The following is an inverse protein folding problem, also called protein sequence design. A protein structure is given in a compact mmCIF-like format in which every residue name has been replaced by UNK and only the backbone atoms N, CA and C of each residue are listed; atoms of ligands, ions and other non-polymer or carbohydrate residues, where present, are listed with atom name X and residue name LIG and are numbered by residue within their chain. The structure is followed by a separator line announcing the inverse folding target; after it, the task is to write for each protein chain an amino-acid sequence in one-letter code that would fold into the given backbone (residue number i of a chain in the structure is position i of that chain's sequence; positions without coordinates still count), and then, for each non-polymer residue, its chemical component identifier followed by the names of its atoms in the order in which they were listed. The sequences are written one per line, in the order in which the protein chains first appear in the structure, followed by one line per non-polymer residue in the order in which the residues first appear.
data_IF_051081139094
#
_entry.id   IF_051081139094
#
_cell.length_a   1.000
_cell.length_b   1.000
_cell.length_c   1.000
_cell.angle_alpha   90.00
_cell.angle_beta   90.00
_cell.angle_gamma   90.00
#
_symmetry.space_group_name_H-M   'P 1'
#
loop_
_entity.id
_entity.type
_entity.pdbx_description
1 polymer ?
#
# COMPACT_ATOMS: atom_id res chain seq x y z
N UNK A 1 -17.68 -0.26 5.37
CA UNK A 1 -17.34 -0.83 6.81
C UNK A 1 -15.59 -0.75 7.18
N UNK A 2 -14.97 0.00 7.97
CA UNK A 2 -14.12 -0.04 8.64
C UNK A 2 -13.23 -1.18 9.25
N UNK A 3 -12.00 -1.20 9.08
CA UNK A 3 -11.09 -2.28 9.75
C UNK A 3 -10.04 -1.80 10.72
N UNK A 4 -9.40 -2.38 11.57
CA UNK A 4 -7.73 -2.29 11.78
C UNK A 4 -7.73 -3.02 13.05
N UNK A 5 -6.40 -3.51 13.72
CA UNK A 5 -6.53 -4.10 15.09
C UNK A 5 -6.61 -3.35 16.01
N UNK A 6 -7.69 -4.26 17.02
CA UNK A 6 -8.20 -3.75 18.44
C UNK A 6 -7.58 -3.21 18.99
N UNK A 7 -5.72 -2.72 19.01
CA UNK A 7 -4.77 -1.89 19.57
C UNK A 7 -5.07 -0.70 18.82
N UNK A 8 -5.39 -0.28 17.61
CA UNK A 8 -5.10 0.42 16.82
C UNK A 8 -6.19 1.86 17.34
N UNK A 9 -7.92 0.65 17.07
CA UNK A 9 -8.67 1.21 17.32
C UNK A 9 -9.25 1.92 18.67
N UNK A 10 -8.15 1.53 19.51
CA UNK A 10 -8.47 2.25 20.97
C UNK A 10 -7.56 3.59 20.94
N UNK A 11 -6.86 3.63 20.02
CA UNK A 11 -6.33 5.07 19.70
C UNK A 11 -7.45 6.17 19.47
N UNK A 12 -8.52 5.50 18.82
CA UNK A 12 -9.35 6.77 18.65
C UNK A 12 -9.74 7.02 17.11
N UNK A 13 -8.60 7.27 16.61
CA UNK A 13 -8.43 7.88 15.09
C UNK A 13 -9.67 7.36 13.79
N UNK A 14 -9.80 6.06 13.86
CA UNK A 14 -10.86 5.42 13.18
C UNK A 14 -12.20 5.41 13.81
N UNK A 15 -12.58 5.53 15.01
CA UNK A 15 -13.76 5.52 15.53
C UNK A 15 -14.64 6.92 14.82
N UNK A 16 -13.76 7.80 15.15
CA UNK A 16 -13.77 9.16 14.72
C UNK A 16 -14.47 9.17 13.21
N UNK A 17 -13.63 8.69 12.40
CA UNK A 17 -13.21 8.85 11.01
C UNK A 17 -15.01 7.87 10.84
N UNK A 18 -15.08 7.05 11.42
CA UNK A 18 -16.44 6.18 11.34
C UNK A 18 -17.92 7.10 11.82
N UNK A 19 -17.73 7.45 12.79
CA UNK A 19 -18.75 8.48 12.69
C UNK A 19 -19.24 9.33 12.00
N UNK A 20 -17.97 10.11 11.15
CA UNK A 20 -18.13 10.94 10.07
C UNK A 20 -18.74 10.23 8.65
N UNK A 21 -18.41 8.87 8.74
CA UNK A 21 -18.71 8.17 7.61
C UNK A 21 -20.14 7.79 7.65
N UNK A 22 -21.20 7.33 8.75
CA UNK A 22 -22.21 6.66 9.09
C UNK A 22 -21.65 5.45 9.09
N UNK A 23 -20.15 4.80 9.53
CA UNK A 23 -20.10 3.46 9.05
C UNK A 23 -19.84 2.57 10.44
N UNK A 24 -19.45 1.38 10.55
CA UNK A 24 -19.05 0.59 11.50
C UNK A 24 -17.46 0.25 11.46
N UNK A 25 -16.87 0.05 13.00
CA UNK A 25 -15.34 -0.41 12.99
C UNK A 25 -15.60 -1.49 13.30
N UNK A 26 -15.27 -3.02 12.63
CA UNK A 26 -14.65 -4.05 12.89
C UNK A 26 -13.23 -4.14 13.10
N UNK A 27 -13.29 -4.71 14.50
CA UNK A 27 -11.41 -5.19 14.66
C UNK A 27 -10.99 -6.36 13.66
N UNK A 28 -9.98 -6.51 13.37
CA UNK A 28 -9.50 -7.75 12.63
C UNK A 28 -8.22 -7.40 12.48
N UNK A 29 -7.68 -8.25 13.16
CA UNK A 29 -6.03 -8.86 12.56
C UNK A 29 -6.07 -8.84 10.99
N UNK A 30 -5.90 -8.39 9.74
CA UNK A 30 -5.47 -9.07 8.63
C UNK A 30 -4.30 -10.47 8.83
N UNK A 31 -3.58 -10.69 9.53
CA UNK A 31 -3.00 -11.59 9.47
C UNK A 31 -3.51 -13.41 9.82
N UNK A 32 -5.00 -12.83 10.65
CA UNK A 32 -5.74 -13.91 11.11
C UNK A 32 -6.85 -14.49 10.19
N UNK A 33 -7.14 -15.27 9.92
CA UNK A 33 -8.26 -16.07 9.08
C UNK A 33 -9.28 -15.77 9.71
N UNK A 34 -9.54 -15.95 11.11
CA UNK A 34 -10.67 -16.07 11.86
C UNK A 34 -11.20 -14.37 11.82
N UNK A 35 -10.06 -13.61 12.04
CA UNK A 35 -10.46 -12.25 12.40
C UNK A 35 -11.09 -11.59 11.03
N UNK A 36 -10.68 -12.05 9.73
CA UNK A 36 -11.33 -11.69 8.10
C UNK A 36 -12.57 -12.20 8.04
N UNK A 37 -12.34 -13.80 8.46
CA UNK A 37 -13.79 -14.27 8.47
C UNK A 37 -15.02 -13.56 9.01
N UNK A 38 -14.85 -13.00 10.18
CA UNK A 38 -15.64 -12.02 10.59
C UNK A 38 -16.23 -10.74 10.53
N UNK A 39 -15.19 -10.39 9.68
CA UNK A 39 -14.95 -8.75 8.96
C UNK A 39 -16.04 -8.94 8.49
N UNK A 40 -15.69 -9.94 7.28
CA UNK A 40 -16.53 -10.15 6.42
C UNK A 40 -17.68 -10.38 6.66
N UNK A 41 -18.35 -11.35 7.86
CA UNK A 41 -19.62 -11.89 7.72
C UNK A 41 -20.27 -10.25 8.39
N UNK A 42 -19.38 -9.69 9.48
CA UNK A 42 -20.58 -8.08 10.08
C UNK A 42 -20.29 -7.30 8.56
N UNK A 43 -19.32 -7.13 7.63
CA UNK A 43 -19.89 -6.73 6.32
C UNK A 43 -20.57 -6.83 5.70
N UNK A 44 -21.21 -7.94 5.37
CA UNK A 44 -22.48 -8.55 4.71
C UNK A 44 -23.30 -8.54 5.30
N UNK A 45 -23.33 -8.16 6.93
CA UNK A 45 -24.25 -8.03 8.12
C UNK A 45 -24.82 -6.79 8.13
N UNK A 46 -23.93 -5.69 7.90
CA UNK A 46 -24.39 -4.10 7.80
C UNK A 46 -24.88 -3.80 6.40
N UNK A 47 -24.56 -4.18 5.47
CA UNK A 47 -25.05 -3.94 4.27
C UNK A 47 -26.32 -4.52 4.07
N UNK A 48 -26.54 -5.97 4.57
CA UNK A 48 -27.44 -6.69 4.38
C UNK A 48 -27.83 -7.85 3.00
N UNK A 49 -26.45 -7.67 2.86
CA UNK A 49 -25.92 -8.69 1.54
C UNK A 49 -24.42 -8.65 1.29
N UNK A 50 -24.36 -8.97 0.21
CA UNK A 50 -22.68 -8.72 -0.75
C UNK A 50 -22.78 -7.28 -0.92
N UNK A 51 -20.96 -7.19 -1.08
CA UNK A 51 -20.96 -5.61 -1.17
C UNK A 51 -19.67 -5.67 -2.31
N UNK A 52 -19.57 -4.34 -3.11
CA UNK A 52 -19.20 -4.37 -4.30
C UNK A 52 -17.35 -3.90 -4.49
N UNK A 53 -16.75 -3.53 -2.98
CA UNK A 53 -15.58 -3.01 -3.43
C UNK A 53 -15.22 -3.21 -2.15
N UNK A 54 -13.40 -3.54 -2.17
CA UNK A 54 -12.83 -4.15 -0.77
C UNK A 54 -11.39 -2.83 -1.33
N UNK A 55 -10.61 -2.71 -0.10
CA UNK A 55 -9.52 -1.65 -0.33
C UNK A 55 -8.43 -1.94 0.97
N UNK A 56 -7.46 -2.77 0.37
CA UNK A 56 -6.18 -3.10 1.53
C UNK A 56 -5.47 -2.16 1.11
N UNK A 57 -5.11 -1.33 2.24
CA UNK A 57 -4.37 -0.32 3.04
C UNK A 57 -3.64 -0.78 4.01
N UNK A 58 -2.79 -1.72 4.14
CA UNK A 58 -1.99 -2.29 5.15
C UNK A 58 -0.38 -2.76 4.20
N UNK A 59 0.39 -2.43 5.26
CA UNK A 59 1.73 -2.44 5.29
C UNK A 59 2.83 -2.19 6.80
N UNK A 60 3.72 -3.11 7.45
CA UNK A 60 4.43 -2.68 8.17
C UNK A 60 5.80 -3.60 7.85
N UNK A 61 6.55 -3.15 8.29
CA UNK A 61 8.40 -4.06 8.35
C UNK A 61 8.76 -3.94 9.66
N UNK A 62 9.08 -4.15 10.50
CA UNK A 62 9.94 -4.38 11.15
C UNK A 62 11.38 -3.58 11.57
N UNK A 63 11.61 -4.86 10.41
CA UNK A 63 13.17 -4.27 9.69
C UNK A 63 13.17 -2.96 9.68
N UNK A 64 12.03 -2.18 8.54
CA UNK A 64 13.04 -0.91 8.24
C UNK A 64 12.58 0.02 9.01
N UNK A 65 11.48 -0.69 10.56
CA UNK A 65 11.09 0.34 11.61
C UNK A 65 12.50 0.34 12.67
N UNK A 66 13.35 -0.77 12.23
CA UNK A 66 14.17 -1.21 13.11
C UNK A 66 15.92 -0.46 12.40
N UNK A 67 15.60 0.32 11.32
CA UNK A 67 16.85 0.62 10.75
C UNK A 67 17.77 -0.61 9.77
N UNK A 68 17.40 -1.75 9.86
CA UNK A 68 18.36 -2.65 9.70
C UNK A 68 18.43 -2.45 7.98
N UNK A 69 19.41 -2.76 7.22
CA UNK A 69 19.96 -2.88 6.02
C UNK A 69 19.14 -4.23 4.96
N UNK A 70 19.43 -4.20 3.89
CA UNK A 70 18.45 -5.41 2.95
C UNK A 70 19.38 -6.53 3.59
N UNK A 71 21.03 -6.17 3.52
CA UNK A 71 22.03 -7.73 3.55
C UNK A 71 22.01 -8.31 5.09
N UNK A 72 21.37 -7.23 6.22
CA UNK A 72 21.24 -7.51 7.72
C UNK A 72 19.51 -7.88 8.04
N UNK A 73 18.82 -8.32 6.90
CA UNK A 73 17.56 -8.91 7.90
C UNK A 73 17.35 -9.67 8.64
N UNK A 74 16.10 -9.41 9.42
CA UNK A 74 15.80 -10.59 10.65
C UNK A 74 15.16 -11.06 9.49
N UNK A 75 14.86 -12.56 9.93
CA UNK A 75 13.84 -13.27 9.10
C UNK A 75 12.72 -13.84 9.56
N UNK A 76 12.80 -13.37 11.24
CA UNK A 76 11.49 -13.54 11.47
C UNK A 76 10.58 -12.13 11.46
N UNK A 77 10.90 -11.15 11.41
CA UNK A 77 10.95 -9.73 10.96
C UNK A 77 10.34 -9.34 9.20
N UNK A 78 11.17 -10.52 8.48
CA UNK A 78 10.78 -10.69 6.80
C UNK A 78 9.48 -11.06 6.94
N UNK A 79 9.21 -12.63 7.40
CA UNK A 79 8.12 -13.23 7.44
C UNK A 79 6.98 -12.54 8.29
N UNK A 80 7.39 -11.44 9.27
CA UNK A 80 6.03 -10.78 9.35
C UNK A 80 5.45 -9.66 8.45
N UNK A 81 6.77 -8.65 7.80
CA UNK A 81 6.44 -7.99 6.84
C UNK A 81 5.98 -8.86 5.65
N UNK A 82 5.83 -9.77 5.12
CA UNK A 82 5.31 -10.54 4.54
C UNK A 82 3.73 -11.17 4.55
N UNK A 83 3.29 -11.13 5.97
CA UNK A 83 2.37 -12.09 6.35
C UNK A 83 1.45 -10.46 6.54
N UNK A 84 2.04 -9.39 6.93
CA UNK A 84 1.39 -8.41 7.47
C UNK A 84 0.95 -7.48 6.43
N UNK A 85 2.03 -7.30 4.93
CA UNK A 85 1.82 -6.30 4.23
C UNK A 85 1.68 -6.95 2.91
N UNK A 86 1.23 -8.01 2.45
CA UNK A 86 1.18 -8.94 1.40
C UNK A 86 0.51 -10.11 1.16
N UNK A 87 0.55 -11.24 2.23
CA UNK A 87 -0.36 -12.23 2.51
C UNK A 87 -1.56 -12.26 3.36
N UNK A 88 -1.43 -10.90 3.91
CA UNK A 88 -3.23 -10.36 4.16
C UNK A 88 -4.20 -10.66 3.35
N UNK A 89 -3.15 -9.80 2.42
CA UNK A 89 -4.37 -9.15 0.90
C UNK A 89 -4.81 -10.50 -0.11
N UNK A 90 -3.97 -12.04 0.23
CA UNK A 90 -4.55 -13.12 0.14
C UNK A 90 -5.13 -13.64 0.44
N UNK A 91 -5.32 -13.58 1.93
CA UNK A 91 -6.35 -13.61 3.19
C UNK A 91 -7.78 -13.05 2.98
N UNK A 92 -7.40 -12.22 2.73
CA UNK A 92 -8.62 -11.58 2.45
C UNK A 92 -9.16 -11.74 1.40
N UNK A 93 -8.84 -11.55 0.40
CA UNK A 93 -9.47 -12.25 -0.69
C UNK A 93 -9.90 -13.73 -0.65
N UNK A 94 -9.17 -14.27 -0.78
CA UNK A 94 -9.54 -16.00 -0.26
C UNK A 94 -10.75 -16.01 0.41
N UNK A 95 -11.21 -15.24 1.76
CA UNK A 95 -12.02 -15.37 2.88
C UNK A 95 -13.48 -14.46 2.02
N UNK A 96 -13.02 -13.69 1.20
CA UNK A 96 -14.42 -12.99 0.83
C UNK A 96 -14.31 -13.72 -0.28
N UNK A 97 -13.91 -14.45 -1.09
CA UNK A 97 -14.64 -15.35 -2.56
C UNK A 97 -14.97 -16.73 -1.68
N UNK A 98 -14.46 -17.14 -0.81
CA UNK A 98 -15.22 -18.05 -0.09
C UNK A 98 -16.63 -18.08 0.17
N UNK A 99 -16.53 -17.11 0.96
CA UNK A 99 -17.93 -16.10 1.43
C UNK A 99 -18.96 -15.61 0.48
N UNK A 100 -18.46 -15.84 -0.82
CA UNK A 100 -19.54 -15.18 -2.02
C UNK A 100 -19.62 -13.90 -1.82
N UNK A 101 -18.93 -13.03 -1.24
CA UNK A 101 -19.54 -12.30 -0.42
C UNK A 101 -18.99 -10.88 -1.39
N UNK A 102 -18.27 -10.37 -2.87
CA UNK A 102 -18.27 -9.86 -3.60
C UNK A 102 -19.25 -9.97 -4.20
N UNK A 103 -19.75 -9.04 -4.94
CA UNK A 103 -20.94 -8.62 -6.11
C UNK A 103 -20.30 -8.73 -7.47
N UNK A 104 -21.21 -9.33 -8.73
CA UNK A 104 -20.46 -9.56 -9.98
C UNK A 104 -20.27 -7.73 -10.37
N UNK A 105 -18.74 -8.27 -11.02
CA UNK A 105 -18.68 -6.54 -11.44
C UNK A 105 -17.80 -5.76 -10.23
N UNK A 106 -17.73 -6.33 -9.07
CA UNK A 106 -17.05 -6.00 -7.43
C UNK A 106 -16.03 -5.57 -7.91
N UNK A 107 -14.93 -4.44 -7.36
CA UNK A 107 -13.23 -4.22 -7.61
C UNK A 107 -13.26 -4.37 -6.52
N UNK A 108 -11.52 -4.67 -6.24
CA UNK A 108 -10.72 -5.31 -5.19
C UNK A 108 -9.46 -3.92 -5.41
N UNK A 109 -8.84 -3.16 -4.61
CA UNK A 109 -7.90 -2.33 -4.91
C UNK A 109 -6.53 -2.90 -3.65
N UNK A 110 -5.69 -2.98 -3.69
CA UNK A 110 -4.47 -2.84 -2.82
C UNK A 110 -3.58 -1.39 -3.07
N UNK A 111 -2.91 -0.73 -2.00
CA UNK A 111 -2.23 0.23 -1.96
C UNK A 111 -0.65 -0.34 -2.31
N UNK A 112 0.00 -0.75 -3.43
CA UNK A 112 1.39 -0.68 -3.85
C UNK A 112 2.58 0.66 -3.24
N UNK A 113 3.78 -0.19 -3.53
CA UNK A 113 4.49 0.98 -3.91
C UNK A 113 5.65 0.97 -5.24
N UNK A 114 6.43 2.09 -5.59
CA UNK A 114 7.09 1.89 -6.76
C UNK A 114 8.43 1.08 -6.56
N UNK A 115 8.72 0.98 -5.23
CA UNK A 115 9.93 -0.03 -4.72
C UNK A 115 9.63 -1.26 -5.18
N UNK A 116 8.21 -2.08 -5.39
CA UNK A 116 7.96 -3.30 -6.12
C UNK A 116 8.76 -3.50 -7.37
N UNK A 117 9.28 -2.83 -7.87
CA UNK A 117 9.61 -2.66 -9.26
C UNK A 117 10.95 -1.82 -9.34
N UNK A 118 11.73 -0.97 -8.85
CA UNK A 118 12.73 0.01 -8.50
C UNK A 118 12.82 -0.26 -7.07
N UNK A 119 14.71 -0.24 -7.10
CA UNK A 119 15.60 -0.26 -5.92
C UNK A 119 15.33 0.74 -5.01
N UNK A 120 14.77 1.71 -4.14
CA UNK A 120 14.36 2.12 -3.17
C UNK A 120 15.57 2.18 -1.97
N UNK A 121 16.42 2.81 -1.78
CA UNK A 121 17.25 2.75 -0.97
C UNK A 121 16.15 3.00 0.40
N UNK A 122 16.95 2.31 1.70
CA UNK A 122 15.96 2.30 3.20
C UNK A 122 14.80 1.45 3.07
N UNK A 123 14.12 1.36 1.90
CA UNK A 123 12.74 0.36 1.52
C UNK A 123 13.03 -1.11 2.37
N UNK A 124 13.89 -1.75 1.97
CA UNK A 124 14.41 -2.91 2.32
C UNK A 124 13.21 -4.13 2.02
N UNK A 125 12.67 -4.99 2.96
CA UNK A 125 11.59 -6.21 2.67
C UNK A 125 10.15 -5.56 2.39
N UNK A 126 10.13 -4.12 2.77
CA UNK A 126 9.17 -3.73 1.91
C UNK A 126 8.79 -3.58 0.62
N UNK A 127 9.68 -3.81 -0.46
CA UNK A 127 10.01 -3.59 -1.63
C UNK A 127 9.11 -5.32 -2.02
N UNK A 128 9.62 -6.18 -1.04
CA UNK A 128 9.81 -7.37 -1.51
C UNK A 128 8.18 -7.95 -1.10
N UNK A 129 7.52 -7.49 -0.28
CA UNK A 129 6.32 -7.47 0.07
C UNK A 129 4.84 -6.53 -0.60
N UNK A 130 5.91 -5.25 -1.46
CA UNK A 130 4.91 -4.50 -2.42
C UNK A 130 5.11 -5.98 -3.72
N UNK A 131 6.13 -6.66 -3.86
CA UNK A 131 6.35 -7.22 -5.48
C UNK A 131 5.51 -8.37 -5.06
N UNK A 132 5.08 -8.65 -3.87
CA UNK A 132 4.51 -9.78 -3.47
C UNK A 132 3.06 -9.70 -3.92
N UNK A 133 2.55 -8.43 -3.27
CA UNK A 133 1.01 -7.83 -3.31
C UNK A 133 0.90 -7.56 -4.62
N UNK A 134 1.76 -7.24 -5.37
CA UNK A 134 1.21 -7.18 -6.98
C UNK A 134 0.94 -8.57 -7.62
N UNK A 135 1.83 -9.16 -7.54
CA UNK A 135 1.95 -10.56 -8.09
C UNK A 135 0.34 -11.01 -7.34
N UNK A 136 -0.21 -11.42 -6.31
CA UNK A 136 -0.92 -11.63 -5.30
C UNK A 136 -2.60 -11.48 -6.23
N UNK A 137 -2.33 -9.71 -6.73
CA UNK A 137 -3.55 -9.02 -7.30
C UNK A 137 -3.81 -9.92 -8.97
N UNK A 138 -2.68 -9.96 -9.24
CA UNK A 138 -2.76 -10.41 -11.03
C UNK A 138 -3.35 -12.24 -10.95
N UNK A 139 -2.71 -12.92 -10.05
CA UNK A 139 -3.41 -13.93 -9.48
C UNK A 139 -4.90 -14.17 -9.44
N UNK A 140 -5.41 -13.40 -8.13
CA UNK A 140 -6.75 -13.52 -8.56
C UNK A 140 -7.68 -12.44 -9.11
N UNK A 141 -6.83 -11.59 -10.04
CA UNK A 141 -7.78 -11.25 -11.07
C UNK A 141 -8.03 -12.17 -11.79
N UNK A 142 -7.04 -12.97 -12.10
CA UNK A 142 -7.66 -13.83 -13.01
C UNK A 142 -8.46 -14.83 -12.59
N UNK A 143 -8.30 -15.46 -11.69
CA UNK A 143 -9.20 -16.36 -10.51
C UNK A 143 -10.76 -15.61 -10.72
N UNK A 144 -11.17 -14.79 -10.13
CA UNK A 144 -11.88 -14.00 -9.68
C UNK A 144 -12.79 -13.06 -11.08
N UNK A 145 -11.80 -12.61 -11.86
CA UNK A 145 -12.28 -11.76 -12.71
C UNK A 145 -12.97 -13.40 -13.89
N UNK A 146 -12.81 -13.85 -14.26
CA UNK A 146 -13.11 -15.02 -15.10
C UNK A 146 -14.30 -15.75 -14.19
N UNK A 147 -14.52 -15.95 -13.18
CA UNK A 147 -15.66 -16.27 -12.22
C UNK A 147 -16.82 -15.07 -11.79
N UNK A 148 -16.75 -13.76 -11.41
CA UNK A 148 -17.81 -12.82 -10.89
C UNK A 148 -17.17 -11.66 -11.67
N UNK A 149 -16.16 -11.32 -13.56
CA UNK A 149 -16.10 -10.34 -13.51
C UNK A 149 -15.50 -9.48 -12.34
N UNK A 150 -15.19 -10.04 -11.04
CA UNK A 150 -14.22 -9.07 -10.41
C UNK A 150 -13.09 -8.09 -10.92
N UNK A 151 -13.04 -6.88 -10.21
CA UNK A 151 -11.47 -6.32 -11.14
C UNK A 151 -10.55 -6.38 -9.84
N UNK A 152 -8.77 -6.50 -9.78
CA UNK A 152 -8.33 -6.94 -8.89
C UNK A 152 -7.47 -5.91 -9.18
N UNK A 153 -6.63 -4.57 -9.01
CA UNK A 153 -6.01 -3.82 -9.28
C UNK A 153 -4.84 -3.19 -8.04
N UNK A 154 -3.57 -2.78 -8.28
CA UNK A 154 -2.98 -2.12 -7.22
C UNK A 154 -2.49 -1.12 -7.80
N UNK A 155 -2.78 0.46 -6.93
CA UNK A 155 -2.39 1.24 -7.06
C UNK A 155 -0.84 1.77 -6.80
N UNK A 156 0.21 2.27 -7.32
CA UNK A 156 1.55 2.28 -6.85
C UNK A 156 1.60 4.19 -6.03
N UNK A 157 1.20 4.69 -5.47
CA UNK A 157 1.05 5.89 -4.97
C UNK A 157 2.61 6.58 -4.58
N UNK A 158 2.27 7.56 -4.63
CA UNK A 158 3.33 8.84 -4.13
C UNK A 158 3.53 8.17 -2.58
N UNK A 159 5.11 8.31 -2.19
CA UNK A 159 5.28 8.53 -0.73
C UNK A 159 4.34 9.79 0.12
N UNK A 160 3.66 8.91 1.36
CA UNK A 160 2.74 9.34 1.86
C UNK A 160 2.80 9.34 2.70
N UNK A 161 2.86 10.39 4.11
CA UNK A 161 2.98 11.21 5.72
C UNK A 161 1.84 10.03 6.09
N UNK A 162 2.13 8.75 6.64
CA UNK A 162 1.10 7.78 7.11
C UNK A 162 2.03 7.03 8.44
N UNK A 163 1.17 6.75 9.47
CA UNK A 163 1.75 6.40 10.52
C UNK A 163 2.26 5.19 10.01
N UNK A 164 2.32 4.44 9.20
CA UNK A 164 2.97 3.07 8.51
C UNK A 164 4.55 3.78 8.01
N UNK A 165 4.08 4.67 7.25
CA UNK A 165 5.58 5.23 6.69
C UNK A 165 5.97 6.30 7.84
N UNK A 166 5.71 7.18 8.55
CA UNK A 166 6.54 7.86 9.83
C UNK A 166 7.63 6.21 10.16
N UNK A 167 7.45 5.30 10.39
CA UNK A 167 8.62 4.15 10.49
C UNK A 167 9.79 4.29 9.85
N UNK A 168 9.60 4.60 8.36
CA UNK A 168 10.48 4.57 7.45
C UNK A 168 11.70 5.76 7.87
N UNK A 169 12.90 5.09 8.09
CA UNK A 169 14.46 6.26 8.41
C UNK A 169 14.59 6.69 6.97
N UNK A 170 14.71 8.48 6.96
CA UNK A 170 14.74 9.20 5.72
C UNK A 170 13.25 8.95 5.28
N UNK A 171 11.79 8.86 5.58
CA UNK A 171 10.83 9.06 4.64
C UNK A 171 10.83 10.58 4.20
N UNK A 172 11.35 11.55 5.10
CA UNK A 172 11.04 13.19 4.37
C UNK A 172 11.94 13.32 3.49
N UNK A 173 13.38 12.99 3.51
CA UNK A 173 14.30 12.76 2.13
C UNK A 173 13.93 12.02 1.09
N UNK A 174 12.98 11.04 1.53
CA UNK A 174 12.53 10.32 -0.13
C UNK A 174 10.96 10.72 -0.35
N UNK A 175 10.47 11.27 0.19
CA UNK A 175 9.24 12.38 -0.36
C UNK A 175 9.82 13.49 -0.85
N UNK A 176 10.74 14.14 -0.66
CA UNK A 176 11.80 15.49 -1.14
C UNK A 176 12.23 14.96 -2.73
N UNK A 177 12.94 13.96 -2.15
CA UNK A 177 13.69 13.40 -3.82
C UNK A 177 12.34 13.26 -4.47
N UNK A 178 11.38 12.62 -4.37
CA UNK A 178 10.29 12.76 -5.31
C UNK A 178 9.31 13.37 -5.65
N UNK A 179 8.92 14.86 -4.48
CA UNK A 179 8.32 15.91 -5.12
C UNK A 179 9.33 16.61 -6.31
N UNK A 180 10.37 16.66 -5.94
CA UNK A 180 11.87 17.09 -6.80
C UNK A 180 11.78 16.68 -8.15
N UNK A 181 11.63 15.24 -8.19
CA UNK A 181 11.41 14.31 -9.43
C UNK A 181 9.84 14.63 -10.57
N UNK A 182 8.93 14.20 -9.60
CA UNK A 182 7.28 14.00 -10.08
C UNK A 182 7.13 15.41 -10.96
N UNK A 183 6.98 15.57 -12.14
CA UNK A 183 6.25 16.70 -12.60
C UNK A 183 5.13 17.53 -12.58
N UNK A 184 4.27 16.57 -11.58
CA UNK A 184 3.47 17.01 -10.85
C UNK A 184 2.95 17.03 -8.90
N UNK A 185 4.30 16.81 -9.04
CA UNK A 185 4.70 16.52 -7.34
C UNK A 185 4.14 15.35 -6.61
N UNK A 186 4.46 14.88 -5.37
CA UNK A 186 3.84 14.04 -4.65
C UNK A 186 1.95 14.36 -4.67
N UNK A 187 1.49 13.39 -4.89
CA UNK A 187 0.05 13.25 -4.57
C UNK A 187 -0.13 12.94 -3.11
N UNK A 188 -1.32 13.41 -2.57
CA UNK A 188 -2.09 13.37 -1.34
C UNK A 188 -2.59 12.09 -1.16
N UNK A 189 -2.83 12.11 -0.13
CA UNK A 189 -3.61 10.86 0.25
C UNK A 189 -5.16 11.29 -0.05
N UNK A 190 -5.96 12.38 -0.18
CA UNK A 190 -7.18 12.77 -1.08
C UNK A 190 -7.29 12.40 -2.46
N UNK A 191 -5.88 12.53 -3.23
CA UNK A 191 -5.62 12.65 -4.33
C UNK A 191 -5.87 11.33 -4.42
N UNK A 192 -5.06 10.04 -4.07
CA UNK A 192 -5.67 8.86 -3.85
C UNK A 192 -6.59 8.44 -3.78
N UNK A 193 -7.52 9.12 -2.64
CA UNK A 193 -8.77 8.32 -2.60
C UNK A 193 -9.54 8.34 -4.02
N UNK A 194 -9.52 9.65 -4.43
CA UNK A 194 -9.90 10.03 -5.95
C UNK A 194 -9.64 9.05 -6.90
N UNK A 195 -8.54 8.98 -7.39
CA UNK A 195 -8.18 7.49 -8.33
C UNK A 195 -8.58 6.19 -7.74
N UNK A 196 -8.65 5.65 -6.10
CA UNK A 196 -9.44 4.45 -5.87
C UNK A 196 -11.21 4.95 -6.37
N UNK A 197 -11.87 5.65 -6.08
CA UNK A 197 -13.25 5.84 -6.42
C UNK A 197 -13.23 5.40 -7.93
N UNK A 198 -12.38 6.12 -8.39
CA UNK A 198 -12.23 5.79 -10.01
C UNK A 198 -12.17 4.88 -10.65
N UNK A 199 -11.23 4.03 -9.92
CA UNK A 199 -11.13 2.08 -10.16
C UNK A 199 -12.49 1.53 -9.34
N UNK A 200 -12.95 1.92 -8.31
CA UNK A 200 -14.48 1.56 -7.63
C UNK A 200 -15.76 1.77 -8.81
N UNK A 201 -15.69 2.60 -9.88
CA UNK A 201 -16.76 2.75 -11.01
C UNK A 201 -16.57 2.06 -11.92
N UNK A 202 -17.83 1.71 -12.47
CA UNK A 202 -17.83 1.51 -13.58
C UNK A 202 -16.94 1.87 -14.99
N UNK A 203 -16.29 3.32 -15.06
CA UNK A 203 -15.68 4.01 -15.55
C UNK A 203 -14.08 2.88 -16.13
N UNK A 204 -13.81 2.40 -15.46
CA UNK A 204 -12.35 1.58 -15.46
C UNK A 204 -13.37 -0.16 -15.60
N UNK A 205 -13.89 -0.31 -16.51
CA UNK A 205 -14.67 -1.99 -16.18
C UNK A 205 -13.93 -2.87 -16.46
N UNK A 206 -12.72 -2.50 -17.60
CA UNK A 206 -12.04 -3.12 -18.55
C UNK A 206 -10.80 -3.08 -17.87
N UNK A 207 -10.55 -2.49 -16.79
CA UNK A 207 -9.42 -2.54 -16.05
C UNK A 207 -8.89 -3.41 -14.83
N UNK A 208 -8.34 -4.54 -15.48
CA UNK A 208 -7.59 -5.40 -13.91
C UNK A 208 -6.57 -6.03 -14.06
N UNK A 209 -6.03 -6.66 -13.06
CA UNK A 209 -4.87 -7.12 -13.28
C UNK A 209 -3.51 -6.05 -13.22
N UNK A 210 -3.90 -4.84 -12.97
CA UNK A 210 -2.65 -4.02 -13.55
C UNK A 210 -2.24 -3.36 -12.17
N UNK A 211 -0.82 -3.25 -12.27
CA UNK A 211 -0.21 -1.65 -11.12
C UNK A 211 -0.19 -0.54 -11.71
N UNK A 212 -1.10 0.18 -11.34
CA UNK A 212 -1.55 1.47 -11.94
C UNK A 212 -0.67 2.74 -10.85
N UNK A 213 0.28 3.62 -11.07
CA UNK A 213 0.97 4.36 -11.18
C UNK A 213 0.09 6.04 -11.06
N UNK A 214 -0.15 6.35 -9.31
CA UNK A 214 -0.45 7.11 -9.31
C UNK A 214 0.67 8.40 -8.00
N UNK A 215 1.61 8.46 -9.00
CA UNK A 215 3.14 8.92 -8.02
C UNK A 215 3.11 10.89 -8.97
N UNK A 216 2.52 11.77 -9.57
CA UNK A 216 2.67 12.84 -9.87
C UNK A 216 3.88 12.42 -11.10
N UNK A 217 3.81 11.70 -11.81
CA UNK A 217 5.26 10.86 -13.20
C UNK A 217 6.45 10.51 -12.62
N UNK A 218 6.49 10.63 -11.29
CA UNK A 218 7.96 9.87 -10.87
C UNK A 218 8.29 8.73 -11.14
N UNK A 219 7.26 7.68 -11.60
CA UNK A 219 7.76 6.62 -12.04
C UNK A 219 8.16 6.40 -13.52
N UNK A 220 8.01 7.91 -14.01
CA UNK A 220 8.43 7.91 -16.05
C UNK A 220 9.63 8.40 -16.02
N UNK A 221 10.37 9.19 -14.77
CA UNK A 221 11.38 10.09 -14.75
C UNK A 221 12.36 9.12 -14.49
N UNK A 222 13.66 9.44 -15.25
CA UNK A 222 14.80 9.04 -15.51
C UNK A 222 15.80 10.47 -14.60
N UNK A 223 15.74 11.67 -14.78
CA UNK A 223 16.24 12.95 -14.04
C UNK A 223 15.39 14.32 -14.55
N UNK A 224 15.19 14.83 -13.47
CA UNK A 224 14.48 16.21 -13.35
C UNK A 224 15.94 17.37 -13.49
N UNK A 225 15.65 18.09 -14.34
CA UNK A 225 16.28 19.70 -13.77
C UNK A 225 16.48 20.17 -12.62
N UNK A 226 15.51 19.99 -11.73
CA UNK A 226 15.29 20.24 -10.19
C UNK A 226 15.46 19.81 -9.52
N UNK A 227 15.72 18.29 -9.61
CA UNK A 227 16.98 17.39 -8.82
C UNK A 227 18.17 17.12 -9.17
N UNK A 228 18.63 17.25 -10.56
CA UNK A 228 19.67 17.75 -11.13
C UNK A 228 20.40 19.15 -10.06
N UNK A 229 19.71 20.57 -10.08
CA UNK A 229 20.46 21.50 -9.49
C UNK A 229 20.46 21.67 -7.85
N UNK A 230 19.39 21.23 -7.22
CA UNK A 230 19.39 20.49 -6.09
C UNK A 230 20.15 19.76 -5.57
N UNK A 231 20.92 18.92 -6.40
CA UNK A 231 22.35 18.25 -6.09
C UNK A 231 23.22 18.93 -6.50
N UNK A 232 23.34 19.36 -7.40
CA UNK A 232 24.54 20.63 -8.12
C UNK A 232 25.09 21.58 -6.53
N UNK A 233 24.28 21.90 -6.00
CA UNK A 233 23.98 23.23 -5.24
C UNK A 233 24.67 22.60 -3.65
N UNK A 234 24.36 21.04 -3.23
CA UNK A 234 24.38 20.17 -2.32
C UNK A 234 26.30 19.89 -2.75
N UNK A 235 26.47 19.53 -3.55
CA UNK A 235 28.00 19.16 -3.52
C UNK A 235 28.79 20.87 -3.60
N UNK A 236 28.21 21.99 -3.49
CA UNK A 236 28.93 23.02 -3.32
C UNK A 236 29.19 23.36 -1.84
N UNK A 237 28.50 22.87 -1.13
CA UNK A 237 28.46 23.16 0.24
C UNK A 237 29.38 22.41 0.75
N UNK A 238 29.12 20.78 0.39
CA UNK A 238 29.73 19.80 1.16
C UNK A 238 30.61 18.55 0.09
N UNK A 239 32.01 18.56 1.11
CA UNK A 239 33.07 17.38 0.69
C UNK A 239 31.66 15.88 0.90
N UNK A 240 30.87 15.68 -0.35
CA UNK A 240 30.59 14.33 0.24
C UNK A 240 31.79 13.11 -0.10
N UNK A 241 32.03 12.86 1.23
CA UNK A 241 32.72 11.64 1.23
C UNK A 241 32.14 10.74 1.36
N UNK A 242 32.34 9.37 0.02
CA UNK A 242 31.93 8.24 0.00
C UNK A 242 32.11 7.57 1.34
N UNK A 243 32.26 7.79 2.27
CA UNK A 243 32.45 7.05 3.43
C UNK A 243 31.52 7.68 4.62
N UNK A 244 30.68 8.82 4.47
CA UNK A 244 29.02 8.78 4.60
C UNK A 244 28.33 8.35 4.58
N UNK A 245 28.32 7.52 3.63
CA UNK A 245 26.82 6.50 3.35
C UNK A 245 27.02 5.35 4.29
N UNK A 246 26.32 4.92 4.64
CA UNK A 246 25.93 4.14 5.79
C UNK A 246 26.10 3.06 5.14
N UNK A 247 26.51 2.32 3.73
CA UNK A 247 27.26 1.47 3.28
C UNK A 247 28.62 1.35 3.03
N UNK A 248 29.56 2.50 3.37
CA UNK A 248 30.98 2.42 3.37
C UNK A 248 31.79 1.87 4.67
N UNK A 249 31.62 0.19 4.03
CA UNK A 249 32.40 -1.00 4.52
C UNK A 249 32.29 -2.12 3.74
#
# INVERSE_FOLDING_TARGET
VLTNTAVSIRMGTISKLAEKCNTIVVPADATSVGDLENLIDKTMEHFGGKFDFMLHSIGMSPNVRKGRTYDDLDYDFLSKTLDISAISFHKAIQVARKKDAINDWGSIVALSYIAAQRTLYGYNDMADAKALLESIARSFGYIYGREKHVRINTVSQSPTPTTAGSGVLGLGDLMGFAENMSPLGNASAEDCADYVLTLFSDLTRKVTMQNLYHDGGFSSMGMSRRAMKTYEKGMRFEDVHENQYPFGK
#
